data_IF_952358789136
#
_entry.id   IF_952358789136
#
_cell.length_a   1.000
_cell.length_b   1.000
_cell.length_c   1.000
_cell.angle_alpha   90.00
_cell.angle_beta   90.00
_cell.angle_gamma   90.00
#
_symmetry.space_group_name_H-M   'P 1'
#
loop_
_entity.id
_entity.type
_entity.pdbx_description
1 polymer ?
#
# COMPACT_ATOMS: atom_id res chain seq x y z
N UNK A 1 16.81 3.86 8.30
CA UNK A 1 16.29 4.81 7.97
C UNK A 1 15.97 5.10 6.31
N UNK A 2 16.92 6.22 6.07
CA UNK A 2 17.72 6.81 4.96
C UNK A 2 17.67 5.62 3.83
N UNK A 3 18.24 4.95 4.10
CA UNK A 3 18.03 3.75 2.61
C UNK A 3 16.66 3.37 2.17
N UNK A 4 15.74 3.00 2.87
CA UNK A 4 14.40 2.70 3.01
C UNK A 4 13.52 4.50 1.91
N UNK A 5 14.28 5.44 2.42
CA UNK A 5 13.60 7.14 2.18
C UNK A 5 14.08 7.40 0.76
N UNK A 6 15.75 7.01 0.46
CA UNK A 6 16.27 7.20 -0.94
C UNK A 6 15.76 6.55 -1.57
N UNK A 7 15.20 4.99 -1.41
CA UNK A 7 14.95 4.05 -2.37
C UNK A 7 13.33 4.48 -2.68
N UNK A 8 12.33 5.24 -1.86
CA UNK A 8 11.15 5.55 -2.22
C UNK A 8 11.16 7.29 -3.10
N UNK A 9 12.14 7.70 -2.82
CA UNK A 9 12.53 9.15 -3.72
C UNK A 9 13.50 8.68 -5.17
N UNK A 10 13.93 7.56 -4.97
CA UNK A 10 14.71 7.21 -6.34
C UNK A 10 13.82 6.46 -6.87
N UNK A 11 12.98 5.55 -6.65
CA UNK A 11 11.58 4.94 -7.45
C UNK A 11 10.76 5.53 -7.68
N UNK A 12 10.65 7.14 -7.49
CA UNK A 12 9.22 7.61 -8.03
C UNK A 12 9.58 8.39 -9.25
N UNK A 13 10.92 9.06 -9.73
CA UNK A 13 11.03 9.52 -11.38
C UNK A 13 11.37 8.03 -11.87
N UNK A 14 11.37 6.87 -11.85
CA UNK A 14 11.72 5.75 -12.81
C UNK A 14 10.05 5.47 -13.30
N UNK A 15 9.02 4.75 -11.97
CA UNK A 15 8.00 5.10 -12.82
C UNK A 15 7.10 6.33 -13.36
N UNK A 16 7.79 7.70 -13.11
CA UNK A 16 6.58 8.56 -13.69
C UNK A 16 7.50 8.57 -15.20
N UNK A 17 8.72 8.23 -15.35
CA UNK A 17 9.35 8.05 -16.56
C UNK A 17 8.11 7.27 -17.42
N UNK A 18 7.37 6.18 -17.14
CA UNK A 18 7.04 5.26 -17.69
C UNK A 18 6.07 5.57 -18.01
N UNK A 19 5.33 6.56 -17.04
CA UNK A 19 3.61 6.99 -17.71
C UNK A 19 3.68 8.46 -18.49
N UNK A 20 5.35 9.09 -18.82
CA UNK A 20 5.25 10.34 -19.56
C UNK A 20 5.42 8.97 -20.86
N UNK A 21 6.10 8.10 -20.83
CA UNK A 21 6.56 6.85 -22.18
C UNK A 21 4.77 6.67 -22.56
N UNK A 22 3.84 7.12 -21.71
CA UNK A 22 2.31 6.75 -22.17
C UNK A 22 2.06 5.32 -21.47
N UNK A 23 3.07 4.47 -20.59
CA UNK A 23 2.14 3.19 -20.34
C UNK A 23 1.78 3.74 -19.24
N UNK A 24 0.60 2.63 -19.01
CA UNK A 24 0.30 2.51 -17.70
C UNK A 24 1.15 1.54 -16.80
N UNK A 25 0.91 2.10 -15.55
CA UNK A 25 1.83 1.28 -14.69
C UNK A 25 1.26 0.84 -13.47
N UNK A 26 1.24 -0.20 -12.75
CA UNK A 26 1.26 -0.62 -11.64
C UNK A 26 2.47 -0.97 -10.75
N UNK A 27 2.00 -0.21 -9.65
CA UNK A 27 3.93 -0.68 -8.51
C UNK A 27 2.58 -1.39 -7.20
N UNK A 28 3.96 -2.75 -7.11
CA UNK A 28 2.94 -3.76 -6.07
C UNK A 28 3.87 -3.84 -5.27
N UNK A 29 3.68 -4.46 -4.29
CA UNK A 29 4.90 -4.70 -2.90
C UNK A 29 4.44 -4.65 -1.60
N UNK A 30 4.99 -4.85 -1.12
CA UNK A 30 5.38 -4.83 0.56
C UNK A 30 6.11 -3.25 0.80
N UNK A 31 5.53 -2.00 0.81
CA UNK A 31 6.07 -0.91 1.00
C UNK A 31 6.62 -0.51 2.57
N UNK A 32 6.52 -1.53 3.16
CA UNK A 32 6.86 -1.44 5.02
C UNK A 32 6.18 -0.27 5.34
N UNK A 33 5.10 0.27 4.97
CA UNK A 33 4.86 1.35 5.39
C UNK A 33 3.42 1.98 5.39
N UNK A 34 2.07 1.70 6.62
CA UNK A 34 0.84 2.28 6.42
C UNK A 34 0.77 3.87 6.60
N UNK A 35 -0.06 4.57 5.55
CA UNK A 35 0.17 5.69 4.90
C UNK A 35 -0.90 6.42 5.90
N UNK A 36 -2.26 5.49 6.50
CA UNK A 36 -3.20 6.63 7.16
C UNK A 36 -3.29 6.06 8.90
N UNK A 37 -3.95 6.72 9.46
CA UNK A 37 -4.04 5.96 10.53
C UNK A 37 -4.94 4.85 10.79
N UNK A 38 -6.10 4.80 9.49
CA UNK A 38 -6.87 3.54 9.31
C UNK A 38 -6.24 2.29 8.94
N UNK A 39 -5.00 2.59 8.63
CA UNK A 39 -4.01 1.78 7.97
C UNK A 39 -3.39 0.91 8.56
N UNK A 40 -3.72 1.03 10.23
CA UNK A 40 -2.81 0.18 11.55
C UNK A 40 -3.69 0.30 12.30
N UNK A 41 -4.00 -0.93 13.63
CA UNK A 41 -4.83 -1.07 14.76
C UNK A 41 -4.33 -0.69 15.39
N UNK A 42 -2.95 0.46 15.80
CA UNK A 42 -2.68 0.64 16.91
C UNK A 42 -1.76 2.52 16.14
N UNK A 43 -2.31 4.01 15.91
CA UNK A 43 -1.81 4.07 15.59
C UNK A 43 -1.00 5.15 16.48
N UNK A 44 -1.71 5.53 17.43
CA UNK A 44 -0.98 6.54 18.72
C UNK A 44 -0.04 5.73 19.28
N UNK A 45 0.39 4.29 19.50
CA UNK A 45 1.29 4.12 19.83
C UNK A 45 3.11 3.98 19.09
N UNK A 46 2.50 3.83 17.60
CA UNK A 46 3.09 3.64 16.48
C UNK A 46 3.64 5.19 15.43
N UNK A 47 3.71 5.95 16.00
CA UNK A 47 3.54 7.20 15.41
C UNK A 47 5.55 7.48 15.12
N UNK A 48 6.55 6.69 16.32
CA UNK A 48 7.53 6.83 16.48
C UNK A 48 8.01 5.34 15.69
N UNK A 49 7.49 4.60 15.13
CA UNK A 49 8.05 3.16 14.82
C UNK A 49 8.12 3.13 13.56
N UNK A 50 9.58 3.19 12.93
CA UNK A 50 9.44 2.61 11.30
C UNK A 50 8.02 2.03 10.65
N UNK A 51 7.94 2.03 10.05
CA UNK A 51 6.31 1.84 9.23
C UNK A 51 4.99 3.10 9.31
N UNK A 52 5.35 4.10 10.53
CA UNK A 52 4.45 4.85 10.75
C UNK A 52 4.80 6.23 10.95
N UNK A 53 6.43 6.89 11.06
CA UNK A 53 6.69 7.62 11.12
C UNK A 53 6.14 8.82 10.31
N UNK A 54 6.20 10.33 10.94
CA UNK A 54 5.60 11.10 10.02
C UNK A 54 6.72 10.85 8.55
N UNK A 55 7.53 11.10 8.70
CA UNK A 55 8.62 10.88 7.40
C UNK A 55 8.12 10.17 6.50
N UNK A 56 7.79 8.68 6.62
CA UNK A 56 7.59 7.54 6.17
C UNK A 56 6.36 7.94 5.19
N UNK A 57 5.06 8.58 5.82
CA UNK A 57 4.07 8.40 5.38
C UNK A 57 3.59 9.75 4.70
N UNK A 58 4.76 10.85 4.65
CA UNK A 58 4.42 11.85 3.70
C UNK A 58 5.67 11.63 2.22
N UNK A 59 6.64 10.40 2.79
CA UNK A 59 7.26 9.66 1.38
C UNK A 59 5.53 9.05 0.17
N UNK A 60 4.59 8.54 1.02
CA UNK A 60 3.76 7.98 0.11
C UNK A 60 2.62 9.29 0.04
N UNK A 61 2.21 10.22 0.45
CA UNK A 61 1.70 11.86 0.20
C UNK A 61 2.37 11.91 -1.41
N UNK A 62 3.69 11.82 -1.00
CA UNK A 62 4.55 12.80 -2.15
C UNK A 62 3.84 11.59 -3.38
N UNK A 63 3.87 10.20 -3.70
CA UNK A 63 3.53 9.41 -4.43
C UNK A 63 1.92 9.72 -4.67
N UNK A 64 1.03 10.18 -3.68
CA UNK A 64 -0.14 10.32 -3.95
C UNK A 64 -0.47 12.03 -4.94
N UNK A 65 0.23 13.03 -4.40
CA UNK A 65 0.44 14.08 -5.05
C UNK A 65 0.62 14.15 -6.21
N UNK A 66 1.26 13.48 -7.02
CA UNK A 66 1.90 12.81 -8.09
C UNK A 66 0.69 11.77 -8.78
N UNK A 67 0.01 11.96 -8.26
CA UNK A 67 -1.63 11.41 -9.44
C UNK A 67 -1.03 9.79 -9.22
N UNK A 68 -0.30 8.97 -8.32
CA UNK A 68 -0.99 7.53 -7.62
C UNK A 68 -2.06 7.21 -6.82
N UNK A 69 -2.66 6.27 -7.69
CA UNK A 69 -3.82 6.15 -6.43
C UNK A 69 -3.73 4.56 -5.74
N UNK A 70 -3.72 4.94 -4.71
CA UNK A 70 -4.41 3.70 -4.03
C UNK A 70 -5.30 2.71 -4.54
N UNK A 71 -5.41 1.69 -4.88
CA UNK A 71 -6.40 0.83 -5.40
C UNK A 71 -6.83 -0.01 -4.29
N UNK A 72 -6.91 0.15 -3.33
CA UNK A 72 -7.45 -0.38 -2.51
C UNK A 72 -8.75 0.42 -1.63
N UNK A 73 -7.94 1.67 -1.43
CA UNK A 73 -8.25 3.06 -0.79
C UNK A 73 -9.36 3.28 -2.12
N UNK A 74 -9.30 2.99 -3.19
CA UNK A 74 -10.40 3.72 -4.19
C UNK A 74 -11.52 2.56 -4.16
N UNK A 75 -11.51 1.32 -3.87
CA UNK A 75 -12.89 0.58 -3.71
C UNK A 75 -13.18 0.43 -2.10
N UNK A 76 -12.35 0.70 -0.91
CA UNK A 76 -12.81 0.16 0.43
C UNK A 76 -11.95 1.36 1.00
N UNK A 77 -13.91 2.12 1.87
CA UNK A 77 -13.26 3.13 3.01
C UNK A 77 -13.04 2.47 4.55
N UNK A 78 -13.14 1.24 5.01
CA UNK A 78 -13.62 0.07 5.57
C UNK A 78 -12.25 0.37 6.49
N UNK A 79 -12.06 -0.14 8.00
CA UNK A 79 -10.92 0.05 8.83
C UNK A 79 -10.98 -1.65 8.99
N UNK A 80 -9.96 -1.79 10.06
CA UNK A 80 -9.38 -3.33 10.20
C UNK A 80 -9.00 -4.15 9.37
N UNK A 81 -8.90 -3.76 8.05
CA UNK A 81 -8.07 -4.20 6.55
C UNK A 81 -6.62 -4.33 6.49
N UNK A 82 -5.90 -5.32 7.50
CA UNK A 82 -4.54 -4.91 7.41
C UNK A 82 -3.30 -6.21 6.45
N UNK A 83 -2.61 -6.56 5.95
CA UNK A 83 -1.76 -7.12 5.10
C UNK A 83 -0.59 -7.82 6.23
N UNK A 84 -0.34 -7.01 6.93
CA UNK A 84 0.73 -8.13 8.05
C UNK A 84 0.45 -7.72 9.59
N UNK A 85 1.04 -8.87 10.35
CA UNK A 85 1.04 -8.96 11.87
C UNK A 85 1.85 -9.60 12.20
N UNK A 86 2.38 -9.36 13.54
CA UNK A 86 3.63 -9.64 14.36
C UNK A 86 3.00 -11.19 14.65
N UNK A 87 4.48 -12.10 14.67
CA UNK A 87 3.97 -13.71 15.05
C UNK A 87 3.99 -13.49 16.47
N UNK A 88 3.43 -12.50 17.31
CA UNK A 88 3.61 -12.37 18.59
C UNK A 88 2.12 -12.03 19.34
N UNK A 89 2.43 -12.86 20.64
CA UNK A 89 0.75 -12.83 21.30
C UNK A 89 -0.24 -12.96 20.38
N UNK A 90 -0.53 -13.43 19.29
CA UNK A 90 -1.58 -13.79 18.36
C UNK A 90 -1.99 -12.98 17.79
N UNK A 91 -1.25 -11.31 17.01
CA UNK A 91 -1.35 -10.83 16.71
C UNK A 91 -2.60 -10.66 15.55
N UNK A 92 -2.24 -11.63 14.68
CA UNK A 92 -3.27 -11.57 13.24
C UNK A 92 -4.64 -12.72 13.94
N UNK A 93 -4.55 -13.16 14.69
CA UNK A 93 -6.38 -13.72 15.42
C UNK A 93 -7.16 -12.60 16.17
N UNK A 94 -6.23 -11.84 16.99
CA UNK A 94 -6.60 -10.20 17.31
C UNK A 94 -7.24 -9.54 16.18
N UNK A 95 -6.50 -9.35 15.32
CA UNK A 95 -6.91 -8.46 14.12
C UNK A 95 -5.77 -7.13 14.45
N UNK A 96 -4.95 -7.45 15.01
CA UNK A 96 -3.81 -6.22 15.13
C UNK A 96 -2.82 -5.93 14.35
N UNK A 97 -3.20 -5.46 13.36
CA UNK A 97 -2.04 -5.73 12.35
C UNK A 97 -2.04 -3.78 11.49
N UNK A 98 -1.43 -3.83 10.47
CA UNK A 98 -0.98 -3.31 9.58
C UNK A 98 -1.07 -3.43 8.26
N UNK A 99 -1.49 -2.38 7.58
CA UNK A 99 -1.97 -2.36 5.85
C UNK A 99 -0.46 -1.60 5.53
N UNK A 100 0.24 -2.74 5.05
CA UNK A 100 1.74 -2.14 4.20
C UNK A 100 1.91 -2.76 3.16
N UNK A 101 1.18 -3.81 2.02
CA UNK A 101 1.37 -4.00 0.92
C UNK A 101 0.22 -3.28 0.05
N UNK A 102 0.70 -2.70 -1.14
CA UNK A 102 -0.02 -2.19 -1.37
C UNK A 102 -0.21 -2.15 -3.48
N UNK A 103 -1.28 -2.18 -4.22
CA UNK A 103 -1.19 -1.26 -5.56
C UNK A 103 -1.32 -0.13 -5.81
N UNK A 104 -0.97 0.09 -6.34
CA UNK A 104 -0.31 1.56 -6.57
C UNK A 104 -1.02 2.05 -8.35
N UNK A 105 -1.61 2.74 -8.68
CA UNK A 105 -1.62 2.77 -10.33
C UNK A 105 -1.60 4.54 -10.35
N UNK A 106 -1.19 4.34 -11.69
CA UNK A 106 -1.25 6.17 -12.21
C UNK A 106 -2.99 6.87 -12.41
N UNK A 107 -3.13 7.87 -12.31
CA UNK A 107 -5.08 8.41 -12.11
C UNK A 107 -6.09 7.87 -13.62
N UNK A 108 -4.75 7.71 -15.05
CA UNK A 108 -5.55 7.41 -16.08
C UNK A 108 -5.69 5.84 -16.38
N UNK A 109 -5.08 4.84 -15.19
CA UNK A 109 -5.48 3.73 -15.13
C UNK A 109 -6.62 3.27 -14.08
N UNK A 110 -7.33 4.17 -13.65
CA UNK A 110 -8.15 3.87 -12.63
C UNK A 110 -9.80 3.17 -13.29
N UNK A 111 -10.12 3.32 -14.78
CA UNK A 111 -11.17 2.75 -15.05
C UNK A 111 -10.74 1.78 -15.89
N UNK A 112 -9.56 1.07 -16.01
CA UNK A 112 -9.41 0.02 -16.27
C UNK A 112 -9.77 -0.76 -15.33
N UNK A 113 -9.64 -0.81 -13.70
CA UNK A 113 -9.88 -1.54 -12.57
C UNK A 113 -11.10 -2.26 -12.25
N UNK A 114 -11.47 -3.29 -11.83
CA UNK A 114 -12.43 -4.23 -11.03
C UNK A 114 -12.91 -3.47 -9.88
N UNK A 115 -11.24 -4.76 -8.65
CA UNK A 115 -11.99 -4.22 -7.81
C UNK A 115 -9.71 -4.46 -6.98
N UNK A 116 -9.66 -4.49 -5.81
CA UNK A 116 -8.60 -4.58 -5.54
C UNK A 116 -9.36 -4.91 -3.68
N UNK A 117 -8.19 -6.01 -3.11
CA UNK A 117 -8.60 -6.85 -2.14
C UNK A 117 -7.52 -7.55 -1.09
N UNK A 118 -7.65 -7.63 -0.04
CA UNK A 118 -6.71 -8.34 1.19
C UNK A 118 -7.12 -9.33 1.84
N UNK A 119 -6.45 -10.61 1.50
CA UNK A 119 -6.78 -12.27 1.71
C UNK A 119 -6.23 -12.35 3.10
N UNK A 120 -6.47 -12.03 4.06
CA UNK A 120 -6.16 -12.20 5.70
C UNK A 120 -6.17 -13.53 6.13
N UNK A 121 -7.18 -14.57 5.47
CA UNK A 121 -7.16 -16.06 5.63
C UNK A 121 -6.10 -16.76 5.28
N UNK A 122 -5.67 -16.40 4.18
CA UNK A 122 -4.17 -17.32 3.49
C UNK A 122 -3.19 -16.73 4.64
N UNK A 123 -2.77 -17.96 5.07
CA UNK A 123 -1.93 -18.32 5.74
C UNK A 123 -0.30 -18.37 5.26
N UNK A 124 1.00 -18.67 6.01
CA UNK A 124 1.93 -19.01 5.89
C UNK A 124 3.15 -18.10 5.39
N UNK A 125 2.62 -16.51 5.71
CA UNK A 125 3.64 -15.72 6.21
C UNK A 125 3.41 -14.47 7.21
N UNK A 126 4.11 -13.27 7.53
CA UNK A 126 3.35 -12.65 8.71
C UNK A 126 2.28 -11.36 7.53
N UNK A 127 3.01 -11.29 6.45
CA UNK A 127 1.75 -11.00 5.52
C UNK A 127 0.68 -11.80 5.12
N UNK A 128 0.03 -11.49 4.26
CA UNK A 128 -1.00 -12.17 3.61
C UNK A 128 -2.01 -11.12 2.34
N UNK A 129 -1.55 -12.02 1.09
CA UNK A 129 -1.93 -11.40 -0.18
C UNK A 129 -2.66 -10.37 -0.35
N UNK A 130 -2.53 -9.63 -1.16
CA UNK A 130 -3.25 -8.45 -1.77
C UNK A 130 -3.36 -8.65 -3.30
N UNK A 131 -4.46 -8.19 -3.80
CA UNK A 131 -4.92 -8.67 -5.32
C UNK A 131 -5.58 -6.95 -5.43
N UNK A 132 -5.15 -7.09 -7.23
CA UNK A 132 -6.01 -6.49 -7.77
C UNK A 132 -6.62 -6.76 -9.23
N UNK A 133 -7.66 -6.84 -9.46
CA UNK A 133 -8.70 -7.28 -10.55
C UNK A 133 -8.47 -6.46 -11.59
N UNK A 134 -8.49 -6.40 -12.81
CA UNK A 134 -8.76 -5.55 -14.28
C UNK A 134 -9.55 -6.04 -14.80
N UNK A 135 -10.87 -5.00 -15.31
CA UNK A 135 -11.37 -5.35 -16.58
C UNK A 135 -11.02 -6.31 -17.70
N UNK A 136 -12.14 -7.32 -17.83
CA UNK A 136 -11.98 -8.37 -19.12
C UNK A 136 -11.54 -7.40 -20.30
N UNK A 137 -11.54 -6.08 -20.63
CA UNK A 137 -11.60 -6.01 -21.65
C UNK A 137 -10.11 -4.78 -21.65
N UNK A 138 -9.37 -4.95 -20.83
CA UNK A 138 -8.29 -3.95 -20.29
C UNK A 138 -7.14 -4.30 -21.13
N UNK A 139 -7.05 -5.27 -21.40
CA UNK A 139 -5.43 -6.30 -22.07
C UNK A 139 -5.41 -6.39 -23.62
#
# INVERSE_FOLDING_TARGET
>A
LNYKLDFYDELLPVVNEQIENGNNVIITGDWNTAHHPIDLARPKENEKTSGFMPIERERIDTYVSNGWVDTFRHFHSDANRYSWWTYRFGARERNVGWRIDYFFVNETFVEQLDDAEIHPDIMGSDHCPVSLTLKRDSL
#
